data_IF_573107326469
#
_entry.id   IF_573107326469
#
_cell.length_a   1.000
_cell.length_b   1.000
_cell.length_c   1.000
_cell.angle_alpha   90.00
_cell.angle_beta   90.00
_cell.angle_gamma   90.00
#
_symmetry.space_group_name_H-M   'P 1'
#
loop_
_entity.id
_entity.type
_entity.pdbx_description
1 polymer ?
#
# COMPACT_ATOMS: atom_id res chain seq x y z
N UNK A 1 4.44 -8.37 14.02
CA UNK A 1 3.22 -8.67 12.98
C UNK A 1 2.15 -7.95 14.22
N UNK A 2 0.91 -7.76 13.54
CA UNK A 2 -0.39 -7.56 13.82
C UNK A 2 -0.98 -7.77 13.38
N UNK A 3 -2.18 -8.54 13.39
CA UNK A 3 -3.37 -9.46 12.80
C UNK A 3 -4.58 -8.74 13.49
N UNK A 4 -5.01 -8.08 12.47
CA UNK A 4 -6.37 -6.98 13.22
C UNK A 4 -8.02 -7.64 12.20
N UNK A 5 -9.13 -7.82 13.10
CA UNK A 5 -9.97 -7.79 12.25
C UNK A 5 -10.56 -6.77 11.83
N UNK A 6 -10.86 -7.44 10.30
CA UNK A 6 -11.44 -6.60 9.38
C UNK A 6 -12.74 -6.42 8.26
N UNK A 7 -13.19 -6.01 8.01
CA UNK A 7 -14.60 -5.70 6.68
C UNK A 7 -15.95 -5.71 7.78
N UNK A 8 -16.93 -6.96 7.97
CA UNK A 8 -18.15 -6.58 8.29
C UNK A 8 -18.85 -5.02 7.57
N UNK A 9 -19.31 -4.42 8.27
CA UNK A 9 -20.23 -2.82 7.42
C UNK A 9 -19.30 -2.41 6.95
N UNK A 10 -18.00 -2.50 6.86
CA UNK A 10 -16.78 -1.83 5.82
C UNK A 10 -17.42 -2.59 4.68
N UNK A 11 -17.43 -4.10 4.39
CA UNK A 11 -17.34 -4.37 3.26
C UNK A 11 -18.95 -4.34 2.66
N UNK A 12 -19.81 -3.71 3.08
CA UNK A 12 -21.00 -3.62 2.82
C UNK A 12 -21.28 -2.37 1.59
N UNK A 13 -20.15 -1.85 1.76
CA UNK A 13 -20.16 -0.38 0.48
C UNK A 13 -19.58 -0.79 -0.72
N UNK A 14 -19.89 -0.59 -1.34
CA UNK A 14 -19.49 -0.72 -2.60
C UNK A 14 -17.87 -0.09 -3.12
N UNK A 15 -16.84 -0.66 -3.74
CA UNK A 15 -15.43 -0.05 -4.05
C UNK A 15 -14.64 1.28 -4.79
N UNK A 16 -16.00 1.43 -5.63
CA UNK A 16 -16.01 3.15 -6.03
C UNK A 16 -16.83 3.70 -5.42
N UNK A 17 -17.59 3.91 -4.53
CA UNK A 17 -18.32 4.68 -3.81
C UNK A 17 -17.49 5.69 -2.65
N UNK A 18 -15.93 5.21 -2.34
CA UNK A 18 -15.06 5.61 -1.67
C UNK A 18 -13.87 5.71 -2.25
N UNK A 19 -12.84 6.84 -1.55
CA UNK A 19 -11.58 6.57 -2.25
C UNK A 19 -11.02 5.23 -1.50
N UNK A 20 -11.39 4.52 -0.37
CA UNK A 20 -10.66 3.25 0.00
C UNK A 20 -11.26 2.29 -0.74
N UNK A 21 -10.84 1.63 -1.52
CA UNK A 21 -11.34 0.08 -2.08
C UNK A 21 -10.73 -1.00 -1.46
N UNK A 22 -10.78 -1.09 -0.39
CA UNK A 22 -10.44 -2.72 0.31
C UNK A 22 -12.07 -2.66 1.13
N UNK A 23 -12.46 -3.62 0.07
CA UNK A 23 -14.14 -3.87 0.56
C UNK A 23 -14.62 -5.39 0.31
N UNK A 24 -13.24 -6.02 0.74
CA UNK A 24 -13.24 -7.37 0.63
C UNK A 24 -12.38 -8.56 1.37
N UNK A 25 -11.74 -7.49 2.36
CA UNK A 25 -10.84 -8.05 3.01
C UNK A 25 -11.41 -8.04 4.54
N UNK A 26 -10.92 -9.81 5.23
CA UNK A 26 -11.81 -10.15 6.45
C UNK A 26 -10.42 -9.15 7.23
N UNK A 27 -8.92 -9.44 6.98
CA UNK A 27 -7.78 -8.84 7.85
C UNK A 27 -7.09 -7.42 7.76
N UNK A 28 -6.85 -7.20 8.47
CA UNK A 28 -5.62 -6.00 8.62
C UNK A 28 -4.16 -6.49 8.53
N UNK A 29 -3.43 -6.26 8.06
CA UNK A 29 -2.21 -7.27 8.41
C UNK A 29 -1.10 -5.76 8.45
N UNK A 30 -0.26 -5.43 9.74
CA UNK A 30 0.35 -4.45 9.79
C UNK A 30 2.45 -5.65 9.93
N UNK A 31 3.00 -4.91 9.38
CA UNK A 31 4.59 -5.41 10.11
C UNK A 31 5.25 -4.70 10.40
N UNK A 32 5.70 -4.47 11.86
CA UNK A 32 6.54 -3.50 12.67
C UNK A 32 7.65 -4.32 13.20
N UNK A 33 8.46 -3.50 13.58
CA UNK A 33 9.83 -3.65 13.81
C UNK A 33 10.62 -2.53 14.49
N UNK A 34 10.78 -2.58 15.55
CA UNK A 34 10.90 -1.67 16.84
C UNK A 34 12.43 -1.89 17.39
N UNK A 35 12.58 -0.53 17.38
CA UNK A 35 14.24 -0.44 18.06
C UNK A 35 14.77 0.22 18.33
N UNK A 36 15.76 0.48 19.64
CA UNK A 36 16.03 2.00 20.50
C UNK A 36 17.09 2.90 19.40
N UNK A 37 18.41 1.67 19.34
CA UNK A 37 19.88 1.81 18.78
C UNK A 37 19.88 2.52 17.16
N UNK A 38 19.99 3.44 16.73
CA UNK A 38 19.55 4.13 15.44
C UNK A 38 20.76 3.53 14.61
N UNK A 39 22.05 2.60 15.27
CA UNK A 39 23.20 1.84 14.88
C UNK A 39 22.60 0.72 14.24
N UNK A 40 21.63 0.10 14.77
CA UNK A 40 20.71 -1.26 14.11
C UNK A 40 19.87 -0.82 12.95
N UNK A 41 19.78 0.22 13.12
CA UNK A 41 18.52 0.43 11.62
C UNK A 41 18.77 -0.34 10.68
N UNK A 42 19.87 -0.13 9.88
CA UNK A 42 20.05 -1.21 8.28
C UNK A 42 20.12 -2.62 8.71
N UNK A 43 19.94 -3.51 10.06
CA UNK A 43 19.83 -4.46 10.30
C UNK A 43 18.09 -4.81 10.32
N UNK A 44 17.14 -4.19 11.45
CA UNK A 44 15.87 -4.37 11.66
C UNK A 44 15.17 -3.85 10.16
N UNK A 45 15.63 -2.58 9.85
CA UNK A 45 15.01 -2.66 8.27
C UNK A 45 15.08 -3.70 7.03
N UNK A 46 16.18 -4.10 7.16
CA UNK A 46 16.68 -5.40 6.18
C UNK A 46 15.91 -6.94 6.71
N UNK A 47 16.05 -7.24 7.79
CA UNK A 47 14.88 -8.02 8.18
C UNK A 47 13.53 -8.32 8.29
N UNK A 48 12.92 -6.72 8.55
CA UNK A 48 11.50 -6.33 8.13
C UNK A 48 11.34 -6.41 6.54
N UNK A 49 12.29 -5.84 5.77
CA UNK A 49 12.03 -6.11 4.25
C UNK A 49 12.07 -7.52 3.75
N UNK A 50 13.16 -8.36 3.96
CA UNK A 50 13.33 -9.85 3.91
C UNK A 50 11.65 -10.49 3.94
N UNK A 51 11.57 -10.32 5.64
CA UNK A 51 9.99 -11.11 5.83
C UNK A 51 8.88 -11.06 5.19
N UNK A 52 8.62 -9.63 4.92
CA UNK A 52 7.76 -8.85 3.99
C UNK A 52 7.78 -9.68 2.61
N UNK A 53 8.74 -9.38 2.09
CA UNK A 53 8.54 -10.25 0.86
C UNK A 53 8.43 -11.42 0.79
N UNK A 54 9.27 -12.21 1.71
CA UNK A 54 8.83 -13.66 1.50
C UNK A 54 7.78 -14.21 2.29
N UNK A 55 7.29 -13.19 2.78
CA UNK A 55 5.49 -13.65 3.37
C UNK A 55 4.35 -13.51 1.54
N UNK A 56 5.16 -12.65 0.78
CA UNK A 56 4.75 -12.36 -0.22
C UNK A 56 5.38 -12.74 -1.60
N UNK A 57 5.79 -13.72 -1.08
CA UNK A 57 6.85 -14.10 -2.32
C UNK A 57 6.31 -14.93 -3.44
N UNK A 58 4.87 -15.44 -3.60
CA UNK A 58 4.14 -16.09 -4.42
C UNK A 58 3.28 -14.99 -5.60
N UNK A 59 3.76 -13.85 -5.20
CA UNK A 59 2.96 -12.31 -5.96
C UNK A 59 3.96 -11.49 -6.30
N UNK A 60 5.58 -11.72 -5.80
CA UNK A 60 6.72 -10.99 -6.69
C UNK A 60 6.96 -10.26 -5.25
N UNK A 61 6.86 -10.85 -3.94
CA UNK A 61 7.54 -9.34 -2.47
C UNK A 61 6.47 -8.50 -2.13
N UNK A 62 5.09 -8.43 -2.70
CA UNK A 62 3.80 -7.28 -1.98
C UNK A 62 2.71 -7.72 -2.49
N UNK A 63 1.75 -7.27 -1.32
CA UNK A 63 0.27 -7.73 -1.42
C UNK A 63 -0.44 -7.33 -2.46
N UNK A 64 -0.27 -8.69 -4.37
CA UNK A 64 -1.04 -8.02 -4.80
C UNK A 64 -2.20 -8.36 -4.78
N UNK A 65 -3.32 -7.12 -5.60
CA UNK A 65 -4.43 -7.83 -5.39
C UNK A 65 -4.83 -9.31 -5.97
N UNK A 66 -5.36 -9.91 -5.08
CA UNK A 66 -6.05 -11.35 -5.99
C UNK A 66 -6.71 -12.20 -4.71
N UNK A 67 -6.99 -13.12 -4.76
CA UNK A 67 -7.90 -13.53 -3.79
C UNK A 67 -7.37 -14.28 -2.53
N UNK A 68 -5.95 -13.92 -2.35
CA UNK A 68 -5.43 -14.31 -0.95
C UNK A 68 -4.75 -12.77 0.13
N UNK A 69 -4.69 -11.77 -1.20
CA UNK A 69 -4.11 -10.60 -0.24
C UNK A 69 -4.80 -9.41 -1.08
N UNK A 70 -5.20 -8.45 -0.37
CA UNK A 70 -6.25 -6.84 -0.87
C UNK A 70 -5.39 -5.62 -1.14
N UNK A 71 -4.34 -5.65 -1.24
CA UNK A 71 -3.48 -4.36 -1.47
C UNK A 71 -2.97 -4.07 -0.37
N UNK A 72 -2.05 -2.51 0.22
CA UNK A 72 -1.60 -1.81 0.93
C UNK A 72 -2.76 -1.00 1.13
N UNK A 73 -2.69 -0.74 2.54
CA UNK A 73 -3.58 0.58 2.74
C UNK A 73 -2.83 1.65 2.90
N UNK A 74 -3.15 3.06 2.93
CA UNK A 74 -2.31 4.35 2.88
C UNK A 74 -2.01 4.93 3.83
N UNK A 75 -2.60 4.65 5.14
CA UNK A 75 -2.46 5.05 6.55
C UNK A 75 -1.21 3.96 7.20
N UNK A 76 -0.65 2.97 6.51
CA UNK A 76 0.51 2.08 6.62
C UNK A 76 1.48 2.38 5.62
N UNK A 77 1.94 3.93 5.45
CA UNK A 77 2.56 3.89 3.79
C UNK A 77 3.97 3.17 4.08
N UNK A 78 4.37 2.70 2.92
CA UNK A 78 5.80 2.11 2.72
C UNK A 78 6.15 2.52 1.47
N UNK A 79 7.06 3.22 0.92
CA UNK A 79 8.15 3.07 0.24
C UNK A 79 8.58 2.52 -0.65
N UNK A 80 9.21 1.21 0.14
CA UNK A 80 9.69 0.31 -0.74
C UNK A 80 8.39 -0.52 -1.43
N UNK A 81 7.79 -0.34 -2.08
CA UNK A 81 6.77 -1.01 -3.30
C UNK A 81 6.57 -0.15 -3.70
N UNK A 82 7.54 1.56 -4.31
CA UNK A 82 7.68 1.82 -5.35
C UNK A 82 9.10 1.08 -6.22
N UNK A 83 9.70 0.60 -5.46
CA UNK A 83 11.57 0.40 -5.41
C UNK A 83 11.43 -0.84 -6.10
N UNK A 84 11.92 -1.15 -7.20
CA UNK A 84 12.21 -2.52 -8.48
C UNK A 84 12.57 -4.01 -7.41
N UNK A 85 13.74 -2.99 -6.78
CA UNK A 85 14.42 -4.01 -5.80
C UNK A 85 13.56 -4.83 -4.85
N UNK A 86 12.44 -4.35 -4.28
CA UNK A 86 10.98 -5.02 -3.38
C UNK A 86 10.10 -5.45 -3.80
N UNK A 87 9.54 -4.71 -4.87
CA UNK A 87 8.17 -4.66 -5.46
C UNK A 87 8.70 -5.30 -7.03
N UNK A 88 8.46 -6.98 -6.83
CA UNK A 88 8.79 -7.60 -8.26
C UNK A 88 7.44 -7.94 -9.04
N UNK A 89 6.39 -7.57 -8.45
CA UNK A 89 5.07 -7.66 -9.17
C UNK A 89 4.59 -7.76 -10.28
N UNK A 90 5.18 -6.23 -10.81
CA UNK A 90 4.52 -5.60 -12.10
C UNK A 90 3.48 -4.90 -11.84
N UNK A 91 2.78 -4.56 -10.72
CA UNK A 91 1.92 -3.94 -10.50
C UNK A 91 2.39 -2.67 -9.55
N UNK A 92 2.00 -1.94 -9.98
CA UNK A 92 2.43 0.04 -9.78
C UNK A 92 2.19 0.13 -8.19
N UNK A 93 2.72 1.06 -7.63
CA UNK A 93 2.35 1.07 -5.73
C UNK A 93 1.21 1.79 -5.86
N UNK A 94 0.80 2.31 -6.84
CA UNK A 94 -0.62 3.04 -6.85
C UNK A 94 -1.67 2.15 -7.11
N UNK A 95 -1.35 1.29 -7.70
CA UNK A 95 -2.57 -0.05 -7.72
C UNK A 95 -2.85 -0.73 -6.57
N UNK A 96 -1.51 -0.89 -5.53
CA UNK A 96 -1.06 -1.50 -4.74
C UNK A 96 -2.20 -0.88 -3.37
N UNK A 97 -1.84 0.48 -3.46
CA UNK A 97 -3.24 1.20 -2.33
C UNK A 97 -4.55 1.78 -2.72
N UNK A 98 -4.49 1.82 -3.66
CA UNK A 98 -5.74 2.39 -4.64
C UNK A 98 -6.61 1.68 -5.67
N UNK A 99 -6.00 0.53 -5.53
CA UNK A 99 -6.70 -0.39 -7.17
C UNK A 99 -7.19 0.56 -8.19
N UNK A 100 -8.06 0.15 -8.90
CA UNK A 100 -9.40 0.95 -9.71
C UNK A 100 -9.49 2.20 -9.16
N UNK A 101 -9.26 2.94 -8.41
CA UNK A 101 -10.37 4.14 -7.56
C UNK A 101 -8.99 4.75 -7.95
N UNK A 102 -7.56 4.75 -8.47
CA UNK A 102 -6.41 5.48 -8.84
C UNK A 102 -6.90 6.50 -9.91
N UNK A 103 -7.24 6.15 -10.65
CA UNK A 103 -7.59 7.22 -12.14
C UNK A 103 -8.49 8.35 -11.53
N UNK A 104 -9.73 7.90 -10.67
CA UNK A 104 -10.63 9.03 -10.16
C UNK A 104 -9.49 9.86 -9.63
N UNK A 105 -9.04 9.86 -8.58
CA UNK A 105 -7.87 10.23 -7.74
C UNK A 105 -6.98 11.26 -8.34
N UNK A 106 -6.37 10.62 -9.32
CA UNK A 106 -5.36 11.59 -10.34
C UNK A 106 -6.22 12.73 -10.90
N UNK A 107 -7.33 12.78 -11.35
CA UNK A 107 -8.75 13.66 -11.96
C UNK A 107 -9.07 14.94 -11.26
N UNK A 108 -9.04 14.50 -9.70
CA UNK A 108 -9.19 15.30 -8.43
C UNK A 108 -7.44 16.27 -7.90
N UNK A 109 -6.82 15.27 -8.49
CA UNK A 109 -5.16 15.72 -8.08
C UNK A 109 -5.21 16.47 -9.37
N UNK A 110 -5.42 16.84 -10.30
CA UNK A 110 -5.27 18.04 -11.82
C UNK A 110 -6.15 18.92 -11.63
N UNK A 111 -7.36 18.35 -10.61
CA UNK A 111 -8.20 19.45 -10.93
C UNK A 111 -8.11 20.68 -9.74
N UNK A 112 -7.64 20.28 -8.46
CA UNK A 112 -7.55 20.52 -7.50
C UNK A 112 -6.14 20.97 -6.94
N UNK A 113 -4.96 20.69 -7.22
CA UNK A 113 -3.30 20.78 -7.38
C UNK A 113 -2.64 21.18 -8.70
N UNK A 114 -2.93 21.40 -9.33
CA UNK A 114 -2.57 21.66 -10.96
C UNK A 114 -1.14 21.93 -10.70
N UNK A 115 -0.53 22.59 -9.89
CA UNK A 115 0.88 23.15 -9.87
C UNK A 115 1.80 22.02 -8.66
N UNK A 116 0.46 20.88 -8.22
CA UNK A 116 1.80 20.26 -7.17
C UNK A 116 2.06 20.44 -6.75
N UNK A 117 2.19 21.73 -5.58
CA UNK A 117 1.97 21.55 -4.01
C UNK A 117 2.13 21.09 -3.29
N UNK A 118 1.10 20.19 -3.16
CA UNK A 118 1.12 19.43 -2.13
C UNK A 118 1.65 17.59 -2.44
N UNK A 119 2.92 17.71 -2.33
CA UNK A 119 3.52 16.62 -2.74
C UNK A 119 4.73 15.45 -2.13
N UNK A 120 4.84 13.76 -1.80
CA UNK A 120 5.94 13.52 -1.25
C UNK A 120 5.96 12.09 -2.00
N UNK A 121 6.85 11.31 -1.66
CA UNK A 121 7.09 10.17 -2.04
C UNK A 121 6.23 9.40 -2.60
N UNK A 122 4.73 9.21 -1.85
CA UNK A 122 4.09 8.39 -2.35
C UNK A 122 2.44 9.39 -2.73
N UNK A 123 2.72 10.22 -3.01
CA UNK A 123 1.74 11.13 -3.69
C UNK A 123 1.25 10.76 -4.55
N UNK A 124 -0.42 11.10 -5.30
CA UNK A 124 -0.80 10.90 -5.88
C UNK A 124 -0.78 11.69 -7.21
N UNK A 125 -0.13 10.98 -8.32
CA UNK A 125 0.10 12.22 -9.43
C UNK A 125 -0.94 12.65 -10.58
N UNK A 126 -1.01 13.54 -10.84
CA UNK A 126 -1.70 13.98 -11.45
C UNK A 126 -1.92 13.51 -13.40
N UNK A 127 -3.23 13.12 -13.64
CA UNK A 127 -3.90 12.45 -14.88
C UNK A 127 -3.09 13.99 -16.20
N UNK A 128 -2.31 13.39 -16.54
CA UNK A 128 -1.38 14.43 -17.87
C UNK A 128 -2.48 15.25 -18.50
#
# INVERSE_FOLDING_TARGET
MLIAPYGGQVTAVAESATASSHRDAALMLMYISEWDDEAEDATHIRCLREFYRDVYVGTGGVPVRNRDTGGAYINYPDVDLRDPAWNRSGSSWQELYYGANYPRLRRVKSQWDPLRLFHHQLSIEPSK
#
